data_IF_387820229121
#
_entry.id   IF_387820229121
#
_cell.length_a   1.000
_cell.length_b   1.000
_cell.length_c   1.000
_cell.angle_alpha   90.00
_cell.angle_beta   90.00
_cell.angle_gamma   90.00
#
_symmetry.space_group_name_H-M   'P 1'
#
loop_
_entity.id
_entity.type
_entity.pdbx_description
1 polymer ?
#
# COMPACT_ATOMS: atom_id res chain seq x y z
N UNK A 1 21.99 -43.81 -16.90
CA UNK A 1 22.68 -44.83 -16.65
C UNK A 1 24.21 -45.09 -16.06
N UNK A 2 24.18 -45.64 -14.80
CA UNK A 2 25.13 -46.71 -13.94
C UNK A 2 25.67 -47.69 -14.59
N UNK A 3 27.39 -47.53 -15.00
CA UNK A 3 27.70 -48.59 -15.79
C UNK A 3 28.38 -49.75 -14.78
N UNK A 4 27.92 -50.94 -15.00
CA UNK A 4 28.09 -51.92 -14.04
C UNK A 4 29.48 -52.46 -13.50
N UNK A 5 30.08 -52.28 -14.89
CA UNK A 5 31.53 -52.59 -15.20
C UNK A 5 32.21 -51.44 -15.37
N UNK A 6 33.63 -51.11 -14.94
CA UNK A 6 34.20 -49.82 -14.81
C UNK A 6 35.38 -50.64 -15.55
N UNK A 7 35.86 -49.99 -16.35
CA UNK A 7 37.40 -50.40 -17.06
C UNK A 7 38.80 -49.73 -16.07
N UNK A 8 39.54 -51.31 -15.57
CA UNK A 8 40.64 -50.70 -14.83
C UNK A 8 41.84 -51.16 -15.37
N UNK A 9 43.20 -50.37 -15.78
CA UNK A 9 44.12 -50.47 -16.78
C UNK A 9 44.53 -51.24 -15.80
N UNK A 10 45.58 -52.12 -16.98
CA UNK A 10 46.23 -54.06 -16.80
C UNK A 10 47.22 -53.11 -15.34
N UNK A 11 47.98 -52.14 -15.37
CA UNK A 11 49.28 -51.86 -14.41
C UNK A 11 48.40 -51.16 -13.14
N UNK A 12 47.16 -51.44 -12.76
CA UNK A 12 46.26 -50.46 -11.51
C UNK A 12 46.18 -51.61 -10.46
N UNK A 13 47.53 -51.53 -9.45
CA UNK A 13 47.20 -52.37 -8.40
C UNK A 13 46.55 -51.63 -7.17
N UNK A 14 45.22 -52.40 -6.72
CA UNK A 14 44.13 -51.62 -5.80
C UNK A 14 45.09 -51.22 -4.51
N UNK A 15 45.82 -52.42 -3.85
CA UNK A 15 46.67 -52.12 -2.69
C UNK A 15 47.41 -50.62 -2.71
N UNK A 16 48.44 -50.65 -3.74
CA UNK A 16 49.14 -49.56 -4.30
C UNK A 16 48.83 -47.94 -4.80
N UNK A 17 47.68 -47.89 -5.44
CA UNK A 17 46.91 -46.90 -6.30
C UNK A 17 45.62 -46.44 -5.04
N UNK A 18 45.51 -47.63 -4.31
CA UNK A 18 43.55 -47.15 -3.65
C UNK A 18 42.71 -47.02 -4.64
N UNK A 19 42.45 -45.69 -5.40
CA UNK A 19 41.66 -45.63 -6.47
C UNK A 19 42.01 -45.09 -7.79
N UNK A 20 40.81 -45.39 -8.74
CA UNK A 20 41.27 -45.24 -10.01
C UNK A 20 41.52 -43.65 -10.07
N UNK A 21 41.34 -43.03 -9.16
CA UNK A 21 41.65 -41.45 -9.95
C UNK A 21 42.41 -40.89 -8.90
N UNK A 22 43.00 -41.86 -8.05
CA UNK A 22 44.56 -41.31 -7.04
C UNK A 22 46.05 -41.93 -8.67
N UNK A 23 45.35 -42.93 -9.24
CA UNK A 23 46.29 -43.20 -10.36
C UNK A 23 46.73 -42.52 -11.38
N UNK A 24 45.27 -41.53 -11.46
CA UNK A 24 45.31 -40.74 -12.80
C UNK A 24 45.47 -39.30 -12.08
N UNK A 25 46.19 -39.45 -10.72
CA UNK A 25 46.44 -38.16 -10.21
C UNK A 25 45.27 -37.10 -10.37
N UNK A 26 44.20 -37.56 -10.18
CA UNK A 26 43.00 -36.56 -10.19
C UNK A 26 42.10 -36.51 -9.04
N UNK A 27 41.42 -35.50 -8.01
CA UNK A 27 40.33 -35.52 -7.43
C UNK A 27 39.77 -36.29 -7.44
N UNK A 28 38.64 -36.95 -6.62
CA UNK A 28 37.11 -37.48 -6.84
C UNK A 28 36.11 -36.26 -7.25
N UNK A 29 36.58 -35.32 -6.60
CA UNK A 29 35.13 -33.81 -6.99
C UNK A 29 36.03 -33.63 -8.32
N UNK A 30 37.20 -33.50 -8.83
CA UNK A 30 37.42 -32.97 -10.06
C UNK A 30 37.84 -31.66 -9.82
N UNK A 31 36.79 -30.92 -11.09
CA UNK A 31 37.44 -29.46 -11.03
C UNK A 31 36.79 -28.47 -9.80
N UNK A 32 35.72 -29.39 -9.03
CA UNK A 32 35.35 -28.40 -8.30
C UNK A 32 36.35 -28.64 -6.39
N UNK A 33 37.32 -29.09 -6.63
CA UNK A 33 38.43 -29.49 -5.55
C UNK A 33 39.33 -28.53 -5.74
N UNK A 34 39.38 -27.64 -7.00
CA UNK A 34 40.67 -26.59 -7.90
C UNK A 34 41.42 -26.13 -6.76
N UNK A 35 40.64 -25.84 -5.72
CA UNK A 35 40.84 -24.75 -4.88
C UNK A 35 40.92 -25.10 -3.64
N UNK A 36 40.76 -26.81 -2.91
CA UNK A 36 40.81 -27.55 -1.76
C UNK A 36 42.03 -27.06 -0.81
N UNK A 37 43.27 -26.91 -1.29
CA UNK A 37 44.29 -26.50 -0.87
C UNK A 37 44.78 -25.10 -0.27
N UNK A 38 43.08 -24.37 -0.44
CA UNK A 38 42.68 -23.07 0.63
C UNK A 38 41.73 -23.39 1.39
N UNK A 39 41.59 -24.60 1.63
CA UNK A 39 39.84 -24.66 2.27
C UNK A 39 38.61 -24.81 1.20
N UNK A 40 38.83 -24.35 0.26
CA UNK A 40 37.82 -24.19 -0.60
C UNK A 40 36.87 -25.20 -1.53
N UNK A 41 35.80 -25.29 -1.12
CA UNK A 41 35.33 -26.28 -2.01
C UNK A 41 34.20 -25.37 -2.90
N UNK A 42 34.18 -25.73 -4.61
CA UNK A 42 33.13 -24.84 -5.40
C UNK A 42 31.93 -26.08 -5.38
N UNK A 43 30.80 -25.39 -4.98
CA UNK A 43 29.48 -26.31 -4.65
C UNK A 43 28.44 -25.34 -5.63
N UNK A 44 27.69 -26.43 -5.75
CA UNK A 44 26.20 -25.52 -6.63
C UNK A 44 25.60 -24.92 -5.70
N UNK A 45 24.86 -23.94 -4.88
CA UNK A 45 24.00 -23.66 -4.01
C UNK A 45 23.15 -22.19 -4.76
N UNK A 46 21.46 -22.57 -3.84
CA UNK A 46 20.56 -22.59 -4.55
C UNK A 46 20.16 -21.30 -3.32
N UNK A 47 19.85 -19.78 -3.68
CA UNK A 47 19.52 -18.68 -2.43
C UNK A 47 18.32 -19.33 -2.14
N UNK A 48 18.40 -19.31 -0.42
CA UNK A 48 17.14 -19.76 0.49
C UNK A 48 16.21 -18.70 0.40
N UNK A 49 16.27 -17.40 0.43
CA UNK A 49 15.47 -16.10 0.58
C UNK A 49 16.43 -15.08 -0.84
N UNK A 50 15.23 -14.12 -0.87
CA UNK A 50 15.16 -12.94 -1.92
C UNK A 50 16.33 -11.79 -1.21
N UNK A 51 17.48 -11.67 -2.27
CA UNK A 51 18.39 -10.69 -1.53
C UNK A 51 18.53 -9.85 -2.96
N UNK A 52 18.94 -8.06 -2.05
CA UNK A 52 19.11 -7.26 -3.02
C UNK A 52 20.99 -7.02 -3.04
N UNK A 53 20.99 -6.80 -3.94
CA UNK A 53 23.04 -7.20 -4.13
C UNK A 53 23.58 -5.58 -3.66
N UNK A 54 24.49 -5.40 -2.71
CA UNK A 54 25.02 -4.65 -2.41
C UNK A 54 25.30 -3.45 -3.24
N UNK A 55 25.29 -4.26 -4.59
CA UNK A 55 26.73 -3.43 -5.41
C UNK A 55 26.07 -2.56 -6.44
N UNK A 56 24.66 -3.64 -7.25
CA UNK A 56 24.32 -2.77 -7.83
C UNK A 56 22.82 -3.39 -7.91
N UNK A 57 22.26 -2.98 -6.57
CA UNK A 57 21.14 -3.00 -6.18
C UNK A 57 20.56 -3.80 -6.91
N UNK A 58 20.33 -4.67 -7.42
CA UNK A 58 19.43 -5.68 -8.25
C UNK A 58 19.33 -6.44 -7.20
N UNK A 59 17.53 -6.96 -7.60
CA UNK A 59 17.08 -8.17 -6.92
C UNK A 59 17.33 -9.81 -7.24
N UNK A 60 17.81 -10.50 -6.64
CA UNK A 60 18.14 -11.53 -6.96
C UNK A 60 16.90 -12.56 -6.47
N UNK A 61 15.71 -13.50 -6.92
CA UNK A 61 15.36 -14.71 -6.27
C UNK A 61 16.19 -15.37 -5.67
N UNK A 62 14.99 -15.75 -4.72
CA UNK A 62 14.92 -17.23 -4.06
C UNK A 62 15.34 -18.21 -5.43
N UNK A 63 15.90 -19.32 -5.06
CA UNK A 63 16.24 -20.16 -5.49
C UNK A 63 16.99 -19.93 -6.94
N UNK A 64 17.88 -19.57 -6.43
CA UNK A 64 18.65 -18.70 -8.11
C UNK A 64 19.81 -19.42 -7.84
N UNK A 65 20.34 -20.12 -8.73
CA UNK A 65 21.76 -21.18 -9.00
C UNK A 65 22.94 -20.32 -9.07
N UNK A 66 23.59 -20.56 -7.84
CA UNK A 66 25.49 -20.00 -8.27
C UNK A 66 26.12 -20.87 -7.76
N UNK A 67 27.47 -20.97 -8.39
CA UNK A 67 28.81 -21.74 -8.06
C UNK A 67 29.51 -20.71 -7.14
N UNK A 68 29.36 -21.76 -5.87
CA UNK A 68 29.71 -20.67 -4.67
C UNK A 68 30.75 -21.72 -4.08
N UNK A 69 31.54 -20.57 -3.53
CA UNK A 69 32.81 -20.82 -2.81
C UNK A 69 32.47 -21.20 -1.46
N UNK A 70 32.18 -22.76 -1.40
CA UNK A 70 32.42 -22.99 0.43
C UNK A 70 33.31 -23.00 1.15
N UNK A 71 33.69 -22.54 1.92
CA UNK A 71 34.77 -22.38 2.89
C UNK A 71 34.19 -23.19 4.51
N UNK A 72 34.72 -23.59 5.48
CA UNK A 72 34.66 -23.91 7.00
C UNK A 72 35.07 -22.07 7.53
N UNK A 73 34.02 -21.42 8.39
CA UNK A 73 34.58 -20.62 9.32
C UNK A 73 35.17 -21.09 10.43
N UNK A 74 33.82 -21.14 10.98
CA UNK A 74 34.17 -22.11 12.46
C UNK A 74 32.70 -22.69 13.01
N UNK A 75 32.88 -23.13 14.29
CA UNK A 75 31.92 -24.19 14.80
C UNK A 75 31.04 -23.84 15.62
N UNK A 76 29.18 -24.06 15.70
CA UNK A 76 28.63 -23.81 16.66
C UNK A 76 28.65 -24.80 17.55
N UNK A 77 29.37 -25.06 18.33
CA UNK A 77 29.82 -26.12 19.44
C UNK A 77 30.29 -27.37 18.73
N UNK A 78 29.41 -28.44 18.53
CA UNK A 78 29.68 -29.41 17.64
C UNK A 78 29.78 -29.04 15.99
N UNK A 79 28.68 -28.27 15.41
CA UNK A 79 28.37 -28.31 14.20
C UNK A 79 29.25 -27.08 13.43
N UNK A 80 29.66 -27.50 11.80
CA UNK A 80 30.47 -26.26 11.31
C UNK A 80 29.82 -25.38 10.89
N UNK A 81 30.44 -24.34 10.85
CA UNK A 81 29.76 -23.07 10.71
C UNK A 81 30.50 -23.10 8.81
N UNK A 82 29.50 -22.75 7.91
CA UNK A 82 29.80 -22.95 6.70
C UNK A 82 29.71 -21.29 6.04
N UNK A 83 30.48 -20.50 5.33
CA UNK A 83 30.25 -19.40 4.22
C UNK A 83 30.05 -19.77 3.48
N UNK A 84 29.17 -19.33 1.80
CA UNK A 84 28.81 -19.82 0.84
C UNK A 84 29.85 -17.79 0.49
N UNK A 85 30.56 -17.78 -0.69
CA UNK A 85 31.05 -16.28 -1.56
C UNK A 85 30.13 -17.29 -2.89
N UNK A 86 29.51 -15.90 -3.42
CA UNK A 86 28.76 -16.36 -4.34
C UNK A 86 29.11 -14.79 -5.42
N UNK A 87 29.03 -15.05 -6.81
CA UNK A 87 29.58 -13.98 -7.71
C UNK A 87 28.22 -13.62 -8.29
N UNK A 88 27.49 -12.19 -8.21
CA UNK A 88 26.44 -11.68 -8.52
C UNK A 88 26.95 -11.71 -10.11
N UNK A 89 25.09 -12.38 -11.08
CA UNK A 89 25.48 -12.60 -11.90
C UNK A 89 25.44 -11.53 -13.08
N UNK A 90 24.75 -10.06 -12.23
CA UNK A 90 24.71 -8.92 -13.17
C UNK A 90 26.06 -8.06 -12.82
N UNK A 91 26.58 -7.59 -11.75
CA UNK A 91 27.63 -6.78 -11.74
C UNK A 91 28.93 -7.65 -11.23
N UNK A 92 29.07 -8.79 -10.80
CA UNK A 92 30.27 -9.52 -11.01
C UNK A 92 30.58 -9.23 -9.44
N UNK A 93 29.93 -8.42 -8.65
CA UNK A 93 30.55 -8.36 -7.37
C UNK A 93 30.31 -9.55 -6.59
N UNK A 94 30.98 -9.47 -5.43
CA UNK A 94 30.77 -11.10 -4.45
C UNK A 94 29.82 -10.63 -3.30
N UNK A 95 29.13 -11.23 -2.85
CA UNK A 95 28.76 -11.59 -1.81
C UNK A 95 28.45 -12.68 -1.05
N UNK A 96 28.30 -13.15 0.64
CA UNK A 96 28.84 -13.81 1.40
C UNK A 96 27.43 -14.12 2.21
N UNK A 97 27.12 -15.22 2.43
CA UNK A 97 26.15 -16.35 3.06
C UNK A 97 26.81 -17.19 4.24
N UNK A 98 26.49 -16.88 5.58
CA UNK A 98 27.06 -17.95 6.43
C UNK A 98 25.45 -18.59 6.81
N UNK A 99 25.67 -20.11 7.42
CA UNK A 99 24.65 -20.86 7.93
C UNK A 99 24.80 -20.43 9.89
N UNK A 100 23.27 -20.15 10.24
CA UNK A 100 23.90 -20.44 12.02
C UNK A 100 22.59 -21.55 12.25
N UNK A 101 23.50 -22.17 12.73
CA UNK A 101 22.68 -23.06 13.59
C UNK A 101 22.16 -23.32 14.47
N UNK A 102 22.28 -21.87 15.21
CA UNK A 102 21.10 -21.94 16.35
C UNK A 102 19.60 -21.33 15.61
N UNK A 103 19.31 -20.98 14.98
CA UNK A 103 18.19 -19.93 14.19
C UNK A 103 17.83 -21.42 12.95
N UNK A 104 18.79 -22.20 12.58
CA UNK A 104 18.48 -23.22 11.35
C UNK A 104 17.83 -22.39 10.35
N UNK A 105 19.00 -21.10 10.19
CA UNK A 105 19.22 -20.07 8.78
C UNK A 105 19.83 -19.80 8.16
N UNK A 106 19.98 -19.41 7.25
CA UNK A 106 21.40 -18.68 6.39
C UNK A 106 21.29 -16.93 7.05
N UNK A 107 22.31 -16.55 7.14
CA UNK A 107 22.70 -14.99 7.41
C UNK A 107 23.42 -14.35 6.42
N UNK A 108 23.13 -13.34 5.64
CA UNK A 108 23.98 -12.78 4.53
C UNK A 108 25.03 -11.52 5.65
N UNK A 109 26.51 -11.88 5.33
CA UNK A 109 27.08 -11.04 6.24
C UNK A 109 27.61 -10.34 5.14
N UNK A 110 27.90 -10.57 4.33
CA UNK A 110 28.70 -9.37 3.39
C UNK A 110 27.62 -9.19 1.67
N UNK A 111 27.94 -8.09 0.99
CA UNK A 111 27.81 -7.56 -0.05
C UNK A 111 26.50 -7.59 -0.60
N UNK A 112 25.30 -8.41 0.13
CA UNK A 112 24.38 -8.16 0.15
C UNK A 112 23.09 -7.50 0.96
N UNK A 113 22.07 -7.76 0.65
CA UNK A 113 20.43 -7.25 1.72
C UNK A 113 19.26 -8.25 1.70
N UNK A 114 19.49 -9.16 2.55
CA UNK A 114 18.20 -9.71 2.82
C UNK A 114 16.90 -8.77 2.19
N UNK A 115 15.86 -9.45 1.72
CA UNK A 115 15.08 -8.74 1.51
C UNK A 115 13.26 -9.21 2.45
N UNK A 116 13.13 -8.35 3.48
CA UNK A 116 12.29 -8.48 4.56
C UNK A 116 10.64 -9.01 3.79
N UNK A 117 10.23 -9.99 4.08
CA UNK A 117 8.73 -10.84 3.02
C UNK A 117 7.48 -10.38 4.92
N UNK A 118 8.02 -10.86 5.52
CA UNK A 118 7.36 -10.54 7.08
C UNK A 118 7.17 -9.00 7.38
N UNK A 119 5.93 -8.81 7.26
CA UNK A 119 5.38 -7.38 7.40
C UNK A 119 5.05 -7.22 8.64
N UNK A 120 6.19 -7.16 10.01
CA UNK A 120 5.35 -7.30 11.03
C UNK A 120 4.67 -5.61 11.70
N UNK A 121 3.59 -6.03 11.62
CA UNK A 121 2.77 -4.67 12.10
C UNK A 121 3.32 -3.69 13.64
N UNK A 122 3.71 -4.27 14.30
CA UNK A 122 4.40 -3.80 15.51
C UNK A 122 5.49 -3.08 15.28
N UNK A 123 6.23 -3.53 14.60
CA UNK A 123 7.61 -2.81 14.29
C UNK A 123 7.68 -2.02 13.50
N UNK A 124 6.67 -1.86 12.41
CA UNK A 124 7.20 -0.93 11.54
C UNK A 124 5.66 0.58 11.68
N UNK A 125 4.87 0.56 12.96
CA UNK A 125 4.34 1.53 13.21
C UNK A 125 3.27 1.11 12.67
N UNK A 126 2.99 0.36 12.31
CA UNK A 126 1.15 0.25 11.83
C UNK A 126 0.38 0.20 12.95
N UNK A 127 -0.21 1.14 13.42
CA UNK A 127 -1.25 0.88 14.44
C UNK A 127 -2.02 -0.57 14.05
N UNK A 128 -1.65 -1.40 14.79
CA UNK A 128 -2.55 -2.79 14.93
C UNK A 128 -4.41 -2.32 15.00
N UNK A 129 -5.08 -2.69 14.47
CA UNK A 129 -6.08 -2.67 14.05
C UNK A 129 -6.76 -3.14 14.96
N UNK A 130 -6.32 -3.80 16.62
CA UNK A 130 -7.19 -4.45 17.57
C UNK A 130 -6.51 -3.19 18.54
N UNK A 131 -7.96 -2.43 19.13
CA UNK A 131 -8.27 -2.15 20.52
C UNK A 131 -7.29 -0.78 21.21
N UNK A 132 -7.37 0.12 20.85
CA UNK A 132 -6.71 1.40 21.10
C UNK A 132 -7.22 1.50 22.62
N UNK A 133 -7.54 0.36 23.59
CA UNK A 133 -7.77 0.38 24.82
C UNK A 133 -6.66 -0.36 25.63
N UNK A 134 -5.10 -0.91 25.11
CA UNK A 134 -3.78 -1.31 25.61
C UNK A 134 -2.46 -0.22 25.90
N UNK A 135 -3.28 0.92 26.50
CA UNK A 135 -2.02 1.48 26.71
C UNK A 135 -1.70 2.11 27.82
N UNK A 136 -2.36 1.62 28.84
CA UNK A 136 -2.44 1.98 30.38
C UNK A 136 -2.19 1.06 31.81
N UNK A 137 -2.56 -0.34 31.41
CA UNK A 137 -2.66 -0.79 32.44
C UNK A 137 -1.72 -2.04 32.36
N UNK A 138 -1.09 -3.34 33.68
CA UNK A 138 -0.99 -4.50 33.49
C UNK A 138 -2.05 -4.88 33.07
N UNK A 139 -2.12 -6.06 31.94
CA UNK A 139 -3.86 -6.33 32.27
C UNK A 139 -3.53 -7.68 32.91
N UNK A 140 -4.81 -7.46 33.99
CA UNK A 140 -4.55 -8.68 35.14
C UNK A 140 -5.42 -10.30 34.37
N UNK A 141 -4.40 -11.23 34.46
CA UNK A 141 -4.39 -12.08 33.55
C UNK A 141 -5.98 -12.66 33.87
N UNK A 142 -6.63 -12.54 34.60
CA UNK A 142 -8.22 -12.58 34.80
C UNK A 142 -9.04 -11.49 34.02
N UNK A 143 -9.01 -10.35 33.77
CA UNK A 143 -9.39 -9.51 33.20
C UNK A 143 -9.58 -10.18 31.21
N UNK A 144 -8.18 -10.72 30.98
CA UNK A 144 -7.84 -11.31 29.83
C UNK A 144 -8.45 -12.25 29.24
N UNK A 145 -8.93 -13.22 30.65
CA UNK A 145 -9.36 -14.35 30.81
C UNK A 145 -11.00 -14.09 30.27
N UNK A 146 -11.79 -13.33 31.01
CA UNK A 146 -13.19 -12.66 31.07
C UNK A 146 -13.54 -11.78 29.54
N UNK A 147 -12.47 -11.51 28.75
CA UNK A 147 -12.56 -11.00 27.87
C UNK A 147 -12.36 -12.12 27.15
N UNK A 148 -11.80 -12.87 26.83
CA UNK A 148 -11.41 -13.70 25.61
C UNK A 148 -12.68 -14.89 26.09
N UNK A 149 -13.60 -14.99 27.55
CA UNK A 149 -14.44 -15.64 26.96
C UNK A 149 -15.61 -15.82 27.00
N UNK A 150 -15.94 -13.74 26.87
CA UNK A 150 -17.11 -13.07 26.73
C UNK A 150 -17.16 -13.06 25.09
N UNK A 151 -16.02 -12.73 24.65
CA UNK A 151 -16.21 -13.05 22.85
C UNK A 151 -16.24 -14.10 22.72
N UNK A 152 -15.63 -15.33 23.34
CA UNK A 152 -16.44 -16.53 22.96
C UNK A 152 -17.94 -16.73 22.99
N UNK A 153 -18.61 -16.38 24.11
CA UNK A 153 -19.77 -16.93 24.37
C UNK A 153 -20.61 -16.02 23.69
N UNK A 154 -20.51 -14.86 23.13
CA UNK A 154 -20.83 -13.96 22.24
C UNK A 154 -21.09 -14.22 21.14
N UNK A 155 -19.65 -14.89 20.55
CA UNK A 155 -19.70 -15.68 19.34
C UNK A 155 -21.07 -16.98 19.33
N UNK A 156 -20.63 -17.84 20.52
CA UNK A 156 -21.31 -19.22 20.19
C UNK A 156 -22.77 -18.43 20.38
N UNK A 157 -22.96 -17.61 21.29
CA UNK A 157 -24.15 -17.29 21.84
C UNK A 157 -25.54 -16.59 20.69
N UNK A 158 -24.22 -15.86 20.50
CA UNK A 158 -25.06 -14.75 19.66
C UNK A 158 -24.91 -14.80 18.11
N UNK A 159 -23.69 -14.81 17.85
CA UNK A 159 -23.49 -14.94 16.43
C UNK A 159 -23.53 -16.32 15.72
N UNK A 160 -23.70 -17.73 15.96
CA UNK A 160 -24.07 -18.59 15.51
C UNK A 160 -25.11 -18.59 15.34
N UNK A 161 -25.89 -18.67 16.34
CA UNK A 161 -27.69 -18.43 16.36
C UNK A 161 -27.77 -18.05 14.26
N UNK A 162 -27.76 -16.93 15.17
CA UNK A 162 -27.95 -15.31 13.97
C UNK A 162 -27.80 -16.16 12.09
N UNK A 163 -26.03 -16.45 12.60
CA UNK A 163 -25.84 -17.50 11.21
C UNK A 163 -26.83 -18.29 10.90
N UNK A 164 -27.03 -19.08 11.71
CA UNK A 164 -28.01 -20.18 11.10
C UNK A 164 -29.90 -20.19 10.83
N UNK A 165 -29.95 -18.87 11.58
CA UNK A 165 -31.09 -18.20 11.18
C UNK A 165 -31.41 -17.49 9.74
N UNK A 166 -30.23 -16.95 9.36
CA UNK A 166 -29.66 -16.30 8.02
C UNK A 166 -29.43 -17.74 6.68
N UNK A 167 -28.73 -18.51 7.31
CA UNK A 167 -28.59 -19.73 6.47
C UNK A 167 -30.48 -20.49 6.15
N UNK A 168 -30.75 -20.97 7.06
CA UNK A 168 -31.85 -21.63 6.84
C UNK A 168 -33.23 -20.61 6.46
N UNK A 169 -33.14 -19.05 7.17
CA UNK A 169 -33.54 -18.33 5.58
C UNK A 169 -33.63 -18.17 4.51
N UNK A 170 -32.27 -18.13 4.09
CA UNK A 170 -31.64 -18.50 2.32
C UNK A 170 -32.02 -19.38 1.56
N UNK A 171 -32.28 -20.62 2.82
CA UNK A 171 -32.28 -22.34 2.25
C UNK A 171 -33.85 -22.12 1.58
N UNK A 172 -34.47 -21.71 2.95
CA UNK A 172 -36.26 -21.71 2.36
C UNK A 172 -36.69 -20.83 1.15
N UNK A 173 -35.88 -19.53 1.29
CA UNK A 173 -36.19 -18.69 0.03
C UNK A 173 -35.85 -19.52 -1.17
N UNK A 174 -34.53 -20.17 -1.07
CA UNK A 174 -34.23 -20.96 -2.36
C UNK A 174 -34.16 -22.35 -2.69
N UNK A 175 -35.56 -22.73 -1.91
CA UNK A 175 -36.21 -24.17 -2.18
C UNK A 175 -36.83 -24.39 -3.50
N UNK A 176 -36.86 -22.86 -3.87
CA UNK A 176 -37.90 -23.29 -5.11
C UNK A 176 -37.43 -21.71 -5.97
N UNK A 177 -36.22 -22.09 -6.49
CA UNK A 177 -35.58 -21.20 -7.81
C UNK A 177 -36.67 -20.57 -8.99
N UNK A 178 -37.39 -21.36 -9.35
CA UNK A 178 -38.08 -21.19 -10.67
C UNK A 178 -39.06 -19.90 -10.24
N UNK A 179 -39.93 -19.86 -8.69
CA UNK A 179 -40.68 -18.79 -8.52
C UNK A 179 -39.83 -17.73 -7.74
N UNK A 180 -38.94 -17.58 -7.44
CA UNK A 180 -37.78 -16.76 -6.88
C UNK A 180 -37.25 -16.20 -8.30
N UNK A 181 -37.01 -16.20 -9.42
CA UNK A 181 -36.61 -16.38 -10.86
C UNK A 181 -37.69 -15.01 -11.50
N UNK A 182 -39.23 -15.78 -11.25
CA UNK A 182 -40.22 -14.98 -11.72
C UNK A 182 -40.69 -13.74 -10.93
N UNK A 183 -40.57 -14.21 -9.84
CA UNK A 183 -40.66 -12.49 -8.44
C UNK A 183 -39.66 -11.57 -9.51
N UNK A 184 -38.21 -12.11 -9.55
CA UNK A 184 -37.17 -11.12 -9.67
C UNK A 184 -37.82 -10.59 -11.05
N UNK A 185 -37.78 -11.67 -11.99
CA UNK A 185 -37.95 -10.79 -13.83
C UNK A 185 -39.08 -10.56 -13.37
N UNK A 186 -40.08 -10.49 -12.97
CA UNK A 186 -41.43 -9.39 -12.79
C UNK A 186 -40.87 -8.22 -12.47
N UNK A 187 -40.26 -7.99 -11.45
CA UNK A 187 -40.02 -6.98 -10.77
C UNK A 187 -39.09 -5.83 -11.61
N UNK A 188 -38.26 -6.56 -12.33
CA UNK A 188 -37.56 -6.01 -13.28
C UNK A 188 -38.09 -5.54 -14.62
N UNK A 189 -39.20 -6.65 -15.30
CA UNK A 189 -39.90 -5.91 -15.68
C UNK A 189 -41.06 -5.01 -16.05
N UNK A 190 -41.50 -4.42 -14.32
CA UNK A 190 -42.45 -3.72 -14.05
C UNK A 190 -40.97 -2.15 -13.89
N UNK A 191 -40.32 -2.47 -13.12
CA UNK A 191 -38.85 -1.13 -13.42
C UNK A 191 -38.56 -1.21 -14.55
N UNK A 192 -38.03 -1.61 -15.41
CA UNK A 192 -37.92 -2.02 -17.03
C UNK A 192 -39.03 -0.69 -17.65
N UNK A 193 -40.16 -0.75 -17.28
CA UNK A 193 -41.06 -0.49 -18.28
C UNK A 193 -41.38 0.71 -17.51
N UNK A 194 -41.33 1.02 -16.60
CA UNK A 194 -40.89 2.65 -15.93
C UNK A 194 -40.16 3.25 -16.34
N UNK A 195 -38.62 2.33 -16.45
CA UNK A 195 -37.80 3.83 -16.79
C UNK A 195 -37.33 3.89 -18.26
N UNK A 196 -38.22 2.60 -18.84
CA UNK A 196 -38.21 2.68 -20.58
C UNK A 196 -39.53 4.33 -21.00
N UNK A 197 -40.63 4.09 -20.07
CA UNK A 197 -40.86 5.35 -19.74
C UNK A 197 -40.46 6.63 -19.87
N UNK A 198 -40.19 6.44 -18.69
CA UNK A 198 -39.34 8.25 -18.00
C UNK A 198 -38.11 8.31 -19.16
N UNK A 199 -37.68 7.88 -19.74
CA UNK A 199 -36.34 7.52 -20.86
C UNK A 199 -37.19 8.51 -22.20
N UNK A 200 -38.57 7.91 -22.38
CA UNK A 200 -39.23 8.67 -23.77
C UNK A 200 -39.77 9.82 -23.32
N UNK A 201 -40.01 10.25 -22.28
CA UNK A 201 -40.54 11.44 -21.70
C UNK A 201 -39.24 12.52 -21.67
N UNK A 202 -38.59 12.02 -20.62
CA UNK A 202 -36.74 12.76 -21.11
C UNK A 202 -36.25 12.84 -22.46
N UNK A 203 -36.49 11.87 -23.54
CA UNK A 203 -36.13 12.05 -25.28
C UNK A 203 -36.83 12.94 -25.52
N UNK A 204 -38.47 12.95 -25.21
CA UNK A 204 -39.41 13.80 -25.90
C UNK A 204 -38.94 15.41 -25.58
N UNK A 205 -38.76 15.60 -24.49
CA UNK A 205 -38.40 16.94 -24.00
C UNK A 205 -37.13 17.59 -24.15
N UNK A 206 -35.99 16.56 -24.72
CA UNK A 206 -34.59 16.44 -25.19
C UNK A 206 -34.69 17.61 -26.86
N UNK A 207 -35.42 16.32 -27.34
CA UNK A 207 -36.18 16.87 -28.50
C UNK A 207 -36.47 18.17 -29.02
N UNK A 208 -37.72 18.56 -27.99
CA UNK A 208 -38.33 19.96 -28.05
C UNK A 208 -37.23 20.96 -28.01
N UNK A 209 -36.46 20.71 -26.82
CA UNK A 209 -35.47 22.01 -26.62
C UNK A 209 -34.15 21.65 -27.03
N UNK A 210 -34.12 20.95 -28.19
CA UNK A 210 -32.23 20.67 -28.67
C UNK A 210 -31.32 19.93 -28.04
N UNK A 211 -31.97 19.91 -26.74
CA UNK A 211 -30.65 19.58 -25.16
C UNK A 211 -29.73 18.53 -25.82
N UNK A 212 -28.47 18.38 -25.05
CA UNK A 212 -27.62 16.88 -25.47
C UNK A 212 -28.19 16.01 -24.65
N UNK A 213 -27.59 14.80 -25.71
CA UNK A 213 -28.06 13.34 -25.30
C UNK A 213 -27.38 13.14 -23.85
N UNK A 214 -26.33 13.71 -23.61
CA UNK A 214 -25.51 13.32 -22.98
C UNK A 214 -25.86 13.63 -21.26
N UNK A 215 -26.93 15.04 -21.21
CA UNK A 215 -27.34 15.68 -20.35
C UNK A 215 -29.14 14.77 -19.52
N UNK A 216 -28.38 14.99 -17.98
CA UNK A 216 -29.39 13.93 -17.13
C UNK A 216 -30.49 15.24 -17.07
N UNK A 217 -31.61 14.64 -17.02
CA UNK A 217 -32.84 15.60 -16.06
C UNK A 217 -33.26 15.24 -14.71
N UNK A 218 -33.18 15.93 -14.02
CA UNK A 218 -33.37 15.62 -12.72
C UNK A 218 -34.89 15.81 -12.67
N UNK A 219 -35.54 14.95 -12.06
CA UNK A 219 -37.55 14.63 -12.05
C UNK A 219 -37.83 15.87 -10.69
N UNK A 220 -39.21 16.80 -11.26
CA UNK A 220 -39.79 17.37 -10.56
C UNK A 220 -40.05 17.14 -9.55
N UNK A 221 -39.55 15.77 -8.32
CA UNK A 221 -40.02 15.75 -6.75
C UNK A 221 -40.05 17.14 -6.33
N UNK A 222 -40.95 16.91 -4.71
CA UNK A 222 -40.81 18.00 -3.99
C UNK A 222 -39.65 18.21 -3.40
N UNK A 223 -39.15 16.99 -3.45
CA UNK A 223 -37.35 16.86 -2.37
C UNK A 223 -36.51 17.36 -3.29
N UNK A 224 -36.80 17.28 -5.06
CA UNK A 224 -35.46 18.06 -5.70
C UNK A 224 -35.77 19.39 -6.27
N UNK A 225 -36.99 19.70 -5.77
CA UNK A 225 -37.15 20.74 -5.96
C UNK A 225 -36.98 22.28 -4.80
N UNK A 226 -36.67 21.52 -3.72
CA UNK A 226 -36.14 21.92 -2.36
C UNK A 226 -34.32 22.17 -2.76
N UNK A 227 -33.93 20.99 -2.71
CA UNK A 227 -32.32 20.99 -3.21
C UNK A 227 -32.02 21.79 -4.19
N UNK A 228 -32.88 21.85 -5.13
CA UNK A 228 -32.31 23.10 -5.80
C UNK A 228 -32.81 24.68 -5.54
N UNK A 229 -33.31 24.05 -4.70
CA UNK A 229 -33.65 25.80 -4.38
C UNK A 229 -32.37 26.37 -3.38
N UNK A 230 -32.18 25.48 -2.29
CA UNK A 230 -31.28 25.45 -1.61
C UNK A 230 -29.73 25.54 -2.47
N UNK A 231 -29.53 24.93 -3.52
CA UNK A 231 -28.39 25.02 -4.40
C UNK A 231 -28.50 26.56 -4.87
N UNK A 232 -29.47 27.08 -4.86
CA UNK A 232 -29.46 28.52 -5.91
C UNK A 232 -29.36 29.32 -4.77
N UNK A 233 -29.82 29.08 -3.19
CA UNK A 233 -29.66 30.33 -2.58
C UNK A 233 -28.21 30.23 -2.25
N UNK A 234 -27.47 28.92 -2.20
CA UNK A 234 -26.23 28.97 -2.00
C UNK A 234 -25.06 29.34 -3.02
N UNK A 235 -25.80 29.57 -4.04
CA UNK A 235 -25.10 30.10 -5.24
C UNK A 235 -25.16 31.63 -5.54
N UNK A 236 -25.95 31.94 -5.13
CA UNK A 236 -26.38 33.48 -5.05
C UNK A 236 -25.48 33.57 -3.99
N UNK A 237 -25.44 33.55 -2.82
CA UNK A 237 -24.99 33.70 -1.40
C UNK A 237 -23.38 34.28 -1.75
N UNK A 238 -22.78 32.77 -2.92
CA UNK A 238 -21.13 33.17 -3.02
C UNK A 238 -21.42 33.99 -4.01
N UNK A 239 -21.80 34.15 -4.93
CA UNK A 239 -21.31 34.95 -6.23
C UNK A 239 -21.73 36.22 -5.64
N UNK A 240 -22.80 36.84 -4.78
CA UNK A 240 -22.44 38.31 -3.53
C UNK A 240 -21.37 38.54 -2.83
N UNK A 241 -21.07 37.34 -2.69
CA UNK A 241 -19.34 37.32 -1.99
C UNK A 241 -18.53 37.62 -2.60
N UNK A 242 -18.44 36.91 -4.27
CA UNK A 242 -17.36 37.05 -5.22
C UNK A 242 -17.46 38.40 -5.50
N UNK A 243 -18.72 39.08 -5.78
CA UNK A 243 -18.71 40.52 -6.34
C UNK A 243 -18.12 41.27 -5.22
N UNK A 244 -18.87 40.96 -4.36
CA UNK A 244 -18.33 42.15 -2.65
C UNK A 244 -16.52 42.21 -3.28
N UNK A 245 -15.95 41.19 -3.04
CA UNK A 245 -14.64 40.95 -2.90
C UNK A 245 -13.84 41.36 -4.52
N UNK A 246 -14.45 41.42 -5.37
CA UNK A 246 -13.85 41.59 -6.82
C UNK A 246 -14.23 43.36 -6.38
N UNK A 247 -15.55 43.85 -6.32
CA UNK A 247 -15.54 45.28 -6.14
C UNK A 247 -14.32 45.85 -5.02
N UNK A 248 -14.34 45.38 -3.55
CA UNK A 248 -12.85 45.45 -2.71
C UNK A 248 -11.81 46.16 -3.38
N UNK A 249 -11.21 45.10 -4.50
CA UNK A 249 -10.04 44.41 -5.37
C UNK A 249 -10.06 45.83 -6.27
N UNK A 250 -11.47 46.32 -6.79
CA UNK A 250 -11.02 47.35 -7.88
C UNK A 250 -11.00 48.50 -6.93
N UNK A 251 -11.77 49.00 -5.81
CA UNK A 251 -11.50 50.24 -5.12
C UNK A 251 -10.31 50.00 -4.48
N UNK A 252 -9.42 49.03 -4.33
CA UNK A 252 -8.00 48.78 -3.86
C UNK A 252 -7.13 49.14 -4.94
N UNK A 253 -7.32 49.00 -6.21
CA UNK A 253 -6.28 49.54 -7.58
C UNK A 253 -6.79 50.63 -8.40
N UNK A 254 -7.54 51.52 -7.84
CA UNK A 254 -8.20 52.80 -7.92
C UNK A 254 -7.59 53.96 -7.01
N UNK A 255 -6.60 54.01 -6.53
CA UNK A 255 -6.46 54.77 -5.00
C UNK A 255 -4.55 54.61 -4.30
N UNK A 256 -4.26 55.44 -5.45
CA UNK A 256 -2.90 55.91 -5.49
C UNK A 256 -2.14 56.92 -6.28
N UNK A 257 -2.77 58.34 -6.45
CA UNK A 257 -1.90 59.70 -6.70
C UNK A 257 -2.60 60.32 -5.77
N UNK A 258 -1.32 60.98 -5.45
CA UNK A 258 -1.21 61.95 -4.01
C UNK A 258 -1.29 63.49 -4.91
N UNK A 259 -2.81 63.92 -4.31
CA UNK A 259 -2.81 65.07 -4.59
C UNK A 259 -3.11 66.16 -3.56
N UNK A 260 -2.60 67.16 -3.52
CA UNK A 260 -2.42 68.18 -2.47
C UNK A 260 -2.95 68.73 -1.34
N UNK A 261 -3.23 69.19 -0.15
CA UNK A 261 -3.56 69.88 0.65
C UNK A 261 -4.67 71.27 0.17
N UNK A 262 -5.83 71.30 0.21
CA UNK A 262 -5.97 73.00 0.85
C UNK A 262 -7.33 72.66 1.94
N UNK A 263 -7.26 73.44 3.21
CA UNK A 263 -7.80 73.12 4.27
C UNK A 263 -9.29 73.61 4.31
N UNK A 264 -10.56 72.81 5.33
CA UNK A 264 -11.19 73.11 5.64
C UNK A 264 -11.67 72.40 7.01
N UNK A 265 -11.41 72.80 8.01
CA UNK A 265 -11.86 72.43 9.32
C UNK A 265 -12.93 72.09 10.07
N UNK A 266 -13.06 70.94 11.15
CA UNK A 266 -13.49 71.32 12.37
C UNK A 266 -13.43 69.94 12.56
N UNK A 267 -12.42 69.47 13.39
CA UNK A 267 -12.60 69.51 15.30
C UNK A 267 -13.65 67.85 15.53
N UNK A 268 -13.30 66.30 16.03
CA UNK A 268 -13.48 66.10 17.46
C UNK A 268 -12.78 65.07 17.55
N UNK A 269 -12.46 65.17 18.63
CA UNK A 269 -11.53 64.25 19.67
C UNK A 269 -11.19 62.49 19.18
N UNK A 270 -10.13 62.40 18.99
CA UNK A 270 -9.58 60.36 19.01
C UNK A 270 -9.34 60.30 19.73
N UNK A 271 -9.38 59.62 21.19
CA UNK A 271 -8.75 57.95 21.82
C UNK A 271 -9.62 57.01 21.22
N UNK A 272 -8.39 56.17 20.95
CA UNK A 272 -7.15 55.81 21.15
C UNK A 272 -7.19 53.99 21.38
N UNK A 273 -6.44 53.69 20.30
CA UNK A 273 -6.52 52.37 20.16
C UNK A 273 -5.59 52.10 18.85
N UNK A 274 -4.39 51.77 18.97
CA UNK A 274 -3.11 51.57 18.25
C UNK A 274 -2.74 50.22 17.24
N UNK A 275 -3.55 50.53 15.87
CA UNK A 275 -3.16 49.60 15.20
C UNK A 275 -2.45 50.26 14.00
N UNK A 276 -0.78 49.93 13.93
CA UNK A 276 0.31 50.48 12.86
C UNK A 276 0.35 50.51 11.71
N UNK A 277 0.11 51.10 10.82
CA UNK A 277 -0.51 50.70 9.39
C UNK A 277 0.63 49.68 8.97
N UNK A 278 1.54 49.19 9.32
CA UNK A 278 2.15 48.18 8.80
C UNK A 278 1.47 47.12 9.42
N UNK A 279 1.03 46.83 11.04
CA UNK A 279 0.28 45.30 11.34
C UNK A 279 -1.23 45.51 10.55
N UNK A 280 -1.67 46.27 9.97
CA UNK A 280 -2.92 46.19 8.97
C UNK A 280 -2.51 46.11 7.58
N UNK A 281 -0.96 46.13 7.16
CA UNK A 281 -0.98 45.73 5.73
C UNK A 281 -0.80 44.35 6.01
N UNK A 282 0.16 43.69 6.53
CA UNK A 282 0.45 42.35 7.08
C UNK A 282 -0.67 41.75 7.64
N UNK A 283 -1.86 41.80 8.02
CA UNK A 283 -3.21 41.58 8.36
C UNK A 283 -3.74 41.39 6.80
N UNK A 284 -3.54 42.20 6.12
CA UNK A 284 -4.15 42.29 4.57
C UNK A 284 -3.26 40.93 3.74
N UNK A 285 -2.19 41.41 3.90
CA UNK A 285 -1.35 40.56 3.37
C UNK A 285 -1.31 38.97 3.54
N UNK A 286 -1.89 38.62 4.63
CA UNK A 286 -1.68 37.34 5.53
C UNK A 286 -3.45 36.87 4.44
N UNK A 287 -4.24 37.68 5.05
CA UNK A 287 -5.57 37.24 4.29
C UNK A 287 -5.53 36.85 2.65
N UNK A 288 -4.69 37.60 2.19
CA UNK A 288 -4.63 37.51 0.74
C UNK A 288 -3.48 35.83 0.75
N UNK A 289 -2.57 35.53 1.08
CA UNK A 289 -2.17 34.37 1.21
C UNK A 289 -3.24 33.22 1.32
N UNK A 290 -3.78 33.10 2.91
CA UNK A 290 -4.39 32.27 2.89
C UNK A 290 -5.78 31.92 1.95
N UNK A 291 -6.20 33.10 1.11
CA UNK A 291 -6.73 33.11 0.06
C UNK A 291 -6.55 32.54 -1.51
N UNK A 292 -5.06 32.65 -1.16
CA UNK A 292 -4.50 32.10 -2.81
C UNK A 292 -4.12 30.29 -2.25
N UNK A 293 -4.07 30.07 -1.02
CA UNK A 293 -3.93 28.58 -0.78
C UNK A 293 -5.08 27.73 -0.51
N UNK A 294 -6.09 28.19 -0.36
CA UNK A 294 -7.57 27.88 -0.29
C UNK A 294 -8.18 27.46 -1.61
N UNK A 295 -7.24 27.94 -2.96
CA UNK A 295 -7.78 27.67 -4.29
C UNK A 295 -7.07 26.47 -4.60
N UNK A 296 -6.01 25.67 -4.35
CA UNK A 296 -5.05 24.82 -5.23
C UNK A 296 -5.37 23.28 -4.58
N UNK A 297 -6.16 23.26 -3.31
CA UNK A 297 -6.55 21.51 -2.86
C UNK A 297 -7.72 20.90 -4.38
N UNK A 298 -7.95 21.31 -5.31
CA UNK A 298 -8.98 20.65 -5.68
C UNK A 298 -7.60 19.49 -6.23
N UNK A 299 -8.02 18.10 -5.94
CA UNK A 299 -6.89 16.96 -6.53
C UNK A 299 -8.07 16.97 -7.20
N UNK A 300 -6.83 16.62 -8.30
CA UNK A 300 -6.96 16.25 -9.74
C UNK A 300 -7.28 14.52 -9.62
N UNK A 301 -8.22 13.89 -10.37
CA UNK A 301 -8.59 12.68 -10.33
C UNK A 301 -7.44 12.38 -11.50
N UNK A 302 -7.11 10.69 -11.33
CA UNK A 302 -5.98 10.51 -11.74
C UNK A 302 -6.68 9.54 -12.72
N UNK A 303 -6.02 9.61 -13.93
CA UNK A 303 -6.46 8.62 -15.09
C UNK A 303 -5.91 7.24 -14.83
#
# INVERSE_FOLDING_TARGET
MQGFNKYYPPDFDPDKHGSLNSYRGKHALGDRARKLDQGILITRFELPFNIWCGHCDAHVGMGVRYNAEKRKIGNYYSTPIYAFRCKCHLCGGWFELQTDPKNTRYVVTEGARQKDEDWDPEENGGFAVHDTDKVGAPVDPLAALEKSTDAQNHMTKVQLPRLEELQSFSEQRSADPYALSVRVRKRFREQKKVDKQLQAEDDALKGRYGLPETLSLVRDDEESKKAAKEEWERAKHQEELSAKAKRRRIGAAVGSLPASVSSGSRIAKRQGSSSTPAVSSLRARILENTARHSGSSTLKPRR
#
